data_IF_429041078585
#
_entry.id   IF_429041078585
#
_cell.length_a   1.000
_cell.length_b   1.000
_cell.length_c   1.000
_cell.angle_alpha   90.00
_cell.angle_beta   90.00
_cell.angle_gamma   90.00
#
_symmetry.space_group_name_H-M   'P 1'
#
loop_
_entity.id
_entity.type
_entity.pdbx_description
1 polymer ?
#
# COMPACT_ATOMS: atom_id res chain seq x y z
N UNK A 1 18.17 -11.41 -20.86
CA UNK A 1 18.54 -11.74 -19.43
C UNK A 1 17.63 -11.01 -18.46
N UNK A 2 16.99 -11.98 -18.01
CA UNK A 2 15.88 -11.89 -16.71
C UNK A 2 17.01 -11.49 -15.54
N UNK A 3 17.54 -10.55 -15.07
CA UNK A 3 18.17 -10.04 -13.56
C UNK A 3 17.03 -9.73 -12.66
N UNK A 4 16.81 -10.79 -11.50
CA UNK A 4 15.81 -10.07 -10.16
C UNK A 4 17.00 -9.17 -9.58
N UNK A 5 16.33 -7.89 -9.71
CA UNK A 5 16.85 -6.94 -8.96
C UNK A 5 16.65 -6.64 -7.16
N UNK A 6 16.17 -6.79 -7.17
CA UNK A 6 15.34 -6.31 -5.75
C UNK A 6 13.70 -7.49 -5.24
N UNK A 7 13.78 -8.06 -4.36
CA UNK A 7 12.86 -8.54 -3.42
C UNK A 7 12.69 -7.72 -2.04
N UNK A 8 11.61 -7.96 -1.76
CA UNK A 8 10.74 -7.36 -0.47
C UNK A 8 9.83 -7.75 -0.10
N UNK A 9 9.97 -8.63 1.07
CA UNK A 9 8.84 -9.70 1.64
C UNK A 9 7.77 -8.65 3.13
N UNK A 10 8.70 -7.55 3.43
CA UNK A 10 8.38 -7.09 4.57
C UNK A 10 6.80 -6.28 4.33
N UNK A 11 5.90 -6.55 5.32
CA UNK A 11 4.40 -5.78 5.24
C UNK A 11 3.94 -6.24 3.72
N UNK A 12 3.39 -7.48 3.75
CA UNK A 12 2.64 -8.02 2.43
C UNK A 12 1.27 -7.20 2.48
N UNK A 13 0.76 -6.88 0.88
CA UNK A 13 0.02 -5.97 0.67
C UNK A 13 -1.23 -7.17 0.98
N UNK A 14 -2.26 -6.95 1.81
CA UNK A 14 -3.61 -7.30 1.46
C UNK A 14 -4.36 -7.70 0.22
N UNK A 15 -5.17 -7.90 0.14
CA UNK A 15 -5.77 -7.99 -1.20
C UNK A 15 -7.00 -9.42 -1.10
N UNK A 16 -7.84 -9.38 -2.19
CA UNK A 16 -9.07 -10.73 -2.22
C UNK A 16 -8.52 -11.43 -3.23
N UNK A 17 -8.62 -12.93 -2.94
CA UNK A 17 -8.16 -13.59 -3.87
C UNK A 17 -9.33 -14.40 -4.48
N UNK A 18 -8.80 -15.17 -5.45
CA UNK A 18 -9.69 -16.11 -6.47
C UNK A 18 -10.83 -16.52 -5.68
N UNK A 19 -10.80 -16.77 -4.37
CA UNK A 19 -11.91 -17.23 -3.66
C UNK A 19 -12.59 -15.88 -3.02
N UNK A 20 -12.25 -14.74 -3.33
CA UNK A 20 -13.26 -13.81 -3.05
C UNK A 20 -12.96 -13.47 -1.19
N UNK A 21 -11.42 -14.40 -0.53
CA UNK A 21 -11.18 -14.37 0.49
C UNK A 21 -10.40 -12.83 0.46
N UNK A 22 -10.02 -12.24 1.83
CA UNK A 22 -8.42 -11.58 2.24
C UNK A 22 -7.67 -12.74 2.40
N UNK A 23 -6.73 -12.17 1.79
CA UNK A 23 -4.86 -13.02 1.26
C UNK A 23 -4.43 -12.09 1.60
N UNK A 24 -2.90 -12.21 1.71
CA UNK A 24 -1.52 -11.62 1.23
C UNK A 24 -1.59 -11.77 -0.13
N UNK A 25 -0.64 -10.58 -1.00
CA UNK A 25 -0.38 -10.38 -2.29
C UNK A 25 1.51 -10.60 -2.28
N UNK A 26 1.71 -11.31 -3.05
CA UNK A 26 3.52 -11.12 -3.04
C UNK A 26 3.71 -10.78 -4.30
N UNK A 27 4.28 -9.51 -4.81
CA UNK A 27 5.15 -9.10 -5.99
C UNK A 27 5.02 -10.23 -7.03
N UNK A 28 4.64 -10.45 -8.03
CA UNK A 28 4.56 -11.42 -9.05
C UNK A 28 5.81 -10.75 -9.95
N UNK A 29 5.63 -11.05 -11.39
CA UNK A 29 6.37 -10.30 -12.34
C UNK A 29 6.11 -9.01 -12.49
N UNK A 30 6.73 -7.90 -12.32
CA UNK A 30 7.12 -6.22 -12.56
C UNK A 30 8.12 -5.79 -13.42
N UNK A 31 7.49 -6.34 -14.92
CA UNK A 31 8.52 -6.03 -16.04
C UNK A 31 8.52 -4.68 -16.74
N UNK A 32 9.68 -3.60 -16.57
CA UNK A 32 9.87 -2.56 -17.25
C UNK A 32 11.17 -3.32 -18.43
N UNK A 33 10.78 -3.16 -19.19
CA UNK A 33 11.48 -3.17 -20.52
C UNK A 33 11.98 -2.12 -21.72
N UNK A 34 13.28 -2.46 -21.96
CA UNK A 34 13.85 -1.67 -23.39
C UNK A 34 14.31 -2.38 -23.94
N UNK A 35 13.63 -1.80 -25.48
CA UNK A 35 13.79 -2.85 -26.74
C UNK A 35 14.64 -1.98 -27.56
N UNK A 36 15.88 -2.52 -27.67
CA UNK A 36 16.70 -1.89 -28.77
C UNK A 36 17.29 -3.12 -30.05
N UNK A 37 16.97 -2.75 -31.05
CA UNK A 37 17.23 -2.88 -32.50
C UNK A 37 18.73 -3.71 -32.95
N UNK A 38 18.44 -4.38 -34.08
CA UNK A 38 19.85 -4.90 -34.44
C UNK A 38 21.18 -4.03 -34.51
N UNK A 39 20.87 -2.88 -35.01
CA UNK A 39 21.61 -1.69 -34.52
C UNK A 39 22.39 -1.48 -33.27
N UNK A 40 21.51 -1.37 -32.45
CA UNK A 40 21.87 -0.95 -30.89
C UNK A 40 21.25 0.52 -30.77
N UNK A 41 20.16 0.76 -31.91
CA UNK A 41 19.59 1.96 -31.06
C UNK A 41 18.13 1.10 -30.76
N UNK A 42 18.01 2.44 -29.40
CA UNK A 42 16.68 2.20 -27.90
C UNK A 42 15.68 2.50 -29.17
N UNK A 43 14.75 1.56 -29.34
CA UNK A 43 13.68 1.49 -29.82
C UNK A 43 12.52 2.14 -29.06
N UNK A 44 12.47 1.28 -27.87
CA UNK A 44 11.36 1.60 -26.60
C UNK A 44 12.25 1.54 -25.85
N UNK A 45 11.83 2.58 -24.63
CA UNK A 45 12.77 2.86 -23.46
C UNK A 45 11.87 2.64 -22.08
N UNK A 46 12.00 2.11 -21.01
CA UNK A 46 11.39 2.00 -19.70
C UNK A 46 10.10 1.50 -20.06
N UNK A 47 9.56 1.08 -20.68
CA UNK A 47 8.04 0.77 -21.18
C UNK A 47 7.44 -0.55 -19.65
N UNK A 48 6.28 -0.18 -19.71
CA UNK A 48 5.20 -0.81 -19.08
C UNK A 48 4.17 -1.58 -19.58
N UNK A 49 3.71 -2.50 -20.10
CA UNK A 49 2.80 -2.63 -20.33
C UNK A 49 1.15 -2.40 -19.33
N UNK A 50 0.31 -2.41 -20.33
CA UNK A 50 -1.32 -1.94 -19.86
C UNK A 50 -2.12 -3.16 -19.53
N UNK A 51 -2.64 -3.53 -18.67
CA UNK A 51 -3.85 -4.09 -18.38
C UNK A 51 -4.97 -4.65 -18.86
N UNK A 52 -5.89 -4.10 -20.03
CA UNK A 52 -7.05 -3.54 -20.14
C UNK A 52 -7.65 -4.73 -19.63
N UNK A 53 -7.46 -5.57 -19.90
CA UNK A 53 -8.65 -7.05 -19.69
C UNK A 53 -8.52 -7.31 -18.08
N UNK A 54 -7.79 -6.47 -16.92
CA UNK A 54 -7.83 -6.77 -15.82
C UNK A 54 -9.05 -5.70 -15.53
N UNK A 55 -8.74 -4.55 -16.11
CA UNK A 55 -10.17 -3.11 -16.15
C UNK A 55 -11.38 -3.72 -16.44
N UNK A 56 -11.44 -4.47 -17.39
CA UNK A 56 -13.00 -4.93 -17.63
C UNK A 56 -13.29 -6.12 -16.79
N UNK A 57 -12.18 -7.00 -15.94
CA UNK A 57 -12.70 -8.09 -14.92
C UNK A 57 -12.97 -7.20 -13.71
N UNK A 58 -12.27 -5.97 -12.94
CA UNK A 58 -12.48 -5.56 -11.89
C UNK A 58 -13.54 -4.85 -12.11
N UNK A 59 -14.51 -3.88 -13.19
CA UNK A 59 -15.23 -3.00 -13.82
C UNK A 59 -15.22 -1.69 -13.10
N UNK A 60 -13.50 -1.09 -13.72
CA UNK A 60 -13.17 -0.11 -13.54
C UNK A 60 -13.28 0.58 -15.22
N UNK A 61 -13.32 2.13 -14.71
CA UNK A 61 -12.44 2.51 -15.99
C UNK A 61 -11.05 2.84 -16.00
N UNK A 62 -9.62 2.96 -14.92
CA UNK A 62 -8.85 3.26 -15.25
C UNK A 62 -8.32 1.71 -15.83
N UNK A 63 -6.93 2.09 -16.44
CA UNK A 63 -6.28 0.52 -17.45
C UNK A 63 -5.46 0.40 -16.36
N UNK A 64 -5.29 -0.97 -15.21
CA UNK A 64 -4.11 -0.81 -14.53
C UNK A 64 -2.89 -1.44 -15.19
N UNK A 65 -1.75 -0.71 -14.70
CA UNK A 65 -0.46 -1.96 -15.62
C UNK A 65 -0.12 -2.94 -15.03
N UNK A 66 0.53 -3.98 -15.97
CA UNK A 66 1.05 -5.20 -15.85
C UNK A 66 1.98 -5.54 -14.88
N UNK A 67 1.79 -4.78 -13.45
CA UNK A 67 2.65 -4.97 -12.68
C UNK A 67 1.86 -6.12 -11.62
N UNK A 68 2.40 -7.65 -11.91
CA UNK A 68 1.91 -8.42 -11.04
C UNK A 68 2.08 -8.75 -9.71
N UNK A 69 0.74 -8.88 -8.90
CA UNK A 69 0.51 -9.22 -7.71
C UNK A 69 -0.71 -10.40 -7.71
N UNK A 70 0.60 -11.77 -6.79
CA UNK A 70 -0.50 -12.80 -7.11
C UNK A 70 -0.41 -12.87 -5.39
N UNK A 71 -1.88 -13.29 -5.21
CA UNK A 71 -2.48 -14.11 -4.07
C UNK A 71 -2.12 -15.46 -3.52
N UNK A 72 -1.56 -15.28 -2.49
CA UNK A 72 -0.90 -16.36 -1.87
C UNK A 72 -1.44 -17.20 -0.88
N UNK A 73 -1.28 -18.42 -0.43
CA UNK A 73 -1.51 -18.77 0.75
C UNK A 73 -0.70 -19.05 1.79
N UNK A 74 -0.63 -18.04 2.76
CA UNK A 74 0.23 -18.19 3.52
C UNK A 74 0.25 -18.94 4.45
N UNK A 75 1.90 -19.80 4.80
CA UNK A 75 1.82 -20.63 5.56
C UNK A 75 2.24 -19.87 6.88
N UNK A 76 2.05 -20.19 8.41
CA UNK A 76 2.63 -19.84 9.24
C UNK A 76 4.35 -20.19 9.83
N UNK A 77 5.49 -19.78 9.47
CA UNK A 77 6.51 -19.86 9.41
C UNK A 77 7.02 -19.20 10.77
N UNK A 78 6.76 -18.42 11.48
CA UNK A 78 7.25 -17.73 12.90
C UNK A 78 6.29 -18.30 13.92
N UNK A 79 6.62 -18.34 15.39
CA UNK A 79 6.16 -18.39 16.62
C UNK A 79 4.83 -17.80 17.25
N UNK A 80 5.09 -16.39 16.97
CA UNK A 80 4.06 -15.32 17.11
C UNK A 80 3.23 -15.01 15.82
N UNK A 81 1.86 -14.96 15.92
CA UNK A 81 1.26 -13.76 14.82
C UNK A 81 2.09 -12.14 14.68
N UNK A 82 1.79 -11.46 13.77
CA UNK A 82 1.97 -10.14 13.99
C UNK A 82 1.27 -9.57 14.80
N UNK A 83 1.48 -8.47 15.23
CA UNK A 83 0.74 -7.71 15.50
C UNK A 83 -0.34 -6.95 14.89
N UNK A 84 -1.48 -6.28 15.34
CA UNK A 84 -2.72 -5.82 14.90
C UNK A 84 -2.36 -4.85 14.07
N UNK A 85 -1.34 -3.94 15.11
CA UNK A 85 -0.91 -2.65 14.34
C UNK A 85 0.05 -2.77 13.30
N UNK A 86 0.97 -3.96 12.86
CA UNK A 86 1.58 -3.91 11.98
C UNK A 86 0.93 -4.43 10.88
N UNK A 87 -0.47 -4.68 10.65
CA UNK A 87 -1.74 -5.01 10.03
C UNK A 87 -2.40 -4.06 9.38
N UNK A 88 -2.89 -3.61 10.83
CA UNK A 88 -3.59 -2.34 10.28
C UNK A 88 -3.37 -1.27 10.27
N UNK A 89 -2.04 -0.91 10.60
CA UNK A 89 -1.26 0.70 10.84
C UNK A 89 -0.76 0.84 10.05
N UNK A 90 -0.84 -0.33 8.87
CA UNK A 90 0.40 0.30 8.03
C UNK A 90 -0.33 0.17 6.46
N UNK A 91 -0.64 1.47 6.09
CA UNK A 91 -0.64 1.64 4.40
C UNK A 91 -0.39 0.97 3.66
N UNK A 92 0.83 0.43 3.57
CA UNK A 92 1.28 -0.20 2.72
C UNK A 92 0.81 -1.74 2.37
N UNK A 93 0.45 -1.98 3.84
CA UNK A 93 -0.60 -3.78 3.97
C UNK A 93 -1.72 -3.70 3.14
N UNK A 94 -2.39 -1.71 3.49
CA UNK A 94 -3.69 -1.75 2.81
C UNK A 94 -3.68 -1.56 1.15
N UNK A 95 -2.49 -1.57 0.99
CA UNK A 95 -2.02 -1.66 -0.82
C UNK A 95 -2.10 -0.32 -1.20
N UNK A 96 -2.24 0.80 -0.34
CA UNK A 96 -1.29 2.28 -0.54
C UNK A 96 -0.32 2.63 -0.79
N UNK A 97 0.72 1.32 -0.93
CA UNK A 97 2.05 2.15 -0.83
C UNK A 97 2.96 2.43 -0.08
N UNK A 98 4.21 2.57 0.59
CA UNK A 98 4.82 2.55 1.66
C UNK A 98 4.71 4.38 1.89
N UNK A 99 4.44 4.66 3.36
CA UNK A 99 4.29 6.16 3.14
C UNK A 99 3.16 6.71 2.56
N UNK A 100 2.06 5.98 2.67
CA UNK A 100 0.96 6.43 1.64
C UNK A 100 1.17 6.57 0.14
N UNK A 101 2.33 5.92 0.10
CA UNK A 101 2.36 5.92 -1.73
C UNK A 101 3.47 7.64 -2.01
N UNK A 102 4.15 8.11 -0.95
CA UNK A 102 4.48 9.06 -1.28
C UNK A 102 6.04 9.25 -1.93
N UNK A 103 6.71 7.80 -1.36
CA UNK A 103 8.11 7.28 -2.04
C UNK A 103 8.57 7.26 -3.58
N UNK A 104 7.77 7.24 -4.00
CA UNK A 104 7.79 6.79 -5.53
C UNK A 104 7.05 7.76 -6.60
N UNK A 105 6.18 8.85 -6.35
CA UNK A 105 5.62 9.69 -7.14
C UNK A 105 6.30 10.56 -8.20
N UNK A 106 7.80 10.00 -7.95
CA UNK A 106 8.77 10.69 -9.13
C UNK A 106 9.01 9.75 -10.06
N UNK A 107 8.73 8.44 -10.31
CA UNK A 107 9.66 7.64 -11.17
C UNK A 107 9.34 7.74 -12.53
N UNK A 108 8.04 8.73 -12.93
CA UNK A 108 7.68 8.66 -14.17
C UNK A 108 8.81 10.31 -14.72
N UNK A 109 9.59 10.31 -13.68
CA UNK A 109 10.48 11.61 -14.37
C UNK A 109 11.86 11.04 -14.07
N UNK A 110 13.11 11.74 -14.82
CA UNK A 110 14.28 11.65 -14.61
C UNK A 110 15.20 12.18 -13.73
N UNK A 111 15.78 11.49 -12.87
CA UNK A 111 16.59 12.02 -11.46
C UNK A 111 17.43 12.37 -12.31
N UNK A 112 17.72 13.74 -12.18
CA UNK A 112 19.11 14.23 -12.57
C UNK A 112 19.77 14.62 -10.85
N UNK A 113 21.11 14.08 -10.76
CA UNK A 113 22.36 14.50 -9.40
C UNK A 113 22.91 15.93 -10.25
N UNK A 114 22.74 16.74 -10.26
CA UNK A 114 23.62 17.85 -10.18
C UNK A 114 23.15 18.98 -9.58
N UNK A 115 23.86 20.83 -9.94
CA UNK A 115 23.44 22.20 -9.30
C UNK A 115 21.94 22.35 -9.89
N UNK A 116 20.93 22.54 -8.99
CA UNK A 116 19.61 23.04 -8.68
C UNK A 116 19.38 24.23 -8.49
N UNK A 117 18.21 24.84 -9.69
CA UNK A 117 18.26 26.02 -9.13
C UNK A 117 17.27 25.37 -7.64
N UNK A 118 17.54 26.04 -6.60
CA UNK A 118 16.76 25.78 -5.17
C UNK A 118 15.31 26.69 -4.95
N UNK A 119 14.92 27.63 -5.99
CA UNK A 119 13.48 28.01 -6.13
C UNK A 119 12.50 27.59 -7.01
N UNK A 120 12.84 26.75 -7.94
CA UNK A 120 12.52 26.21 -9.44
C UNK A 120 13.05 24.79 -9.82
N UNK A 121 14.10 24.00 -8.63
CA UNK A 121 13.93 22.27 -8.81
C UNK A 121 14.45 22.23 -10.50
N UNK A 122 15.05 22.89 -10.95
CA UNK A 122 15.66 22.98 -12.43
C UNK A 122 17.06 22.92 -12.68
N UNK A 123 17.45 22.19 -13.19
CA UNK A 123 19.13 21.70 -13.39
C UNK A 123 19.78 23.31 -14.26
N UNK A 124 20.27 23.54 -13.69
CA UNK A 124 21.61 24.63 -14.00
C UNK A 124 22.40 24.67 -15.15
N UNK A 125 23.18 23.23 -14.97
CA UNK A 125 24.36 23.10 -16.47
C UNK A 125 23.17 22.80 -17.33
N UNK A 126 24.06 23.55 -18.47
CA UNK A 126 22.89 23.14 -20.03
C UNK A 126 23.80 21.74 -20.49
N UNK A 127 24.69 21.01 -19.88
CA UNK A 127 25.19 19.56 -20.06
C UNK A 127 25.00 18.85 -18.82
N UNK A 128 24.52 17.94 -18.65
CA UNK A 128 24.06 16.66 -17.72
C UNK A 128 24.16 15.45 -18.39
N UNK A 129 23.99 14.50 -17.36
CA UNK A 129 23.90 13.24 -18.07
C UNK A 129 22.32 12.72 -16.41
N UNK A 130 21.55 12.09 -16.98
CA UNK A 130 20.41 11.13 -16.53
C UNK A 130 21.04 9.90 -15.41
N UNK A 131 20.83 10.35 -13.84
CA UNK A 131 21.47 9.16 -13.58
C UNK A 131 20.54 8.19 -12.98
N UNK A 132 19.22 8.45 -13.41
CA UNK A 132 18.13 7.34 -13.33
C UNK A 132 16.80 7.59 -14.45
N UNK A 133 17.10 6.94 -15.41
CA UNK A 133 16.16 7.52 -16.08
C UNK A 133 14.05 7.40 -15.71
N UNK A 134 13.59 8.27 -16.83
CA UNK A 134 12.26 8.06 -16.21
C UNK A 134 11.38 7.16 -16.63
N UNK A 135 10.22 6.10 -16.44
CA UNK A 135 9.50 4.96 -16.08
C UNK A 135 8.29 5.84 -16.21
N UNK A 136 8.11 6.51 -17.85
CA UNK A 136 6.65 7.66 -18.11
C UNK A 136 5.65 7.07 -17.62
N UNK A 137 4.80 5.82 -17.78
CA UNK A 137 3.54 5.15 -16.92
C UNK A 137 3.60 5.09 -15.96
N UNK A 138 4.89 5.22 -14.70
CA UNK A 138 4.55 5.03 -13.34
C UNK A 138 4.97 6.46 -12.58
N UNK A 139 3.50 6.67 -12.89
CA UNK A 139 3.28 8.21 -12.07
C UNK A 139 2.55 7.65 -10.84
N UNK A 140 2.80 7.04 -10.04
CA UNK A 140 2.69 6.55 -8.72
C UNK A 140 3.40 5.87 -7.94
N UNK A 141 2.96 5.35 -6.84
CA UNK A 141 4.65 4.26 -6.10
C UNK A 141 4.33 3.00 -5.87
N UNK A 142 5.84 2.32 -6.59
CA UNK A 142 5.99 1.40 -7.19
C UNK A 142 4.92 0.26 -6.25
N UNK A 143 5.17 0.04 -5.07
CA UNK A 143 4.67 -0.66 -3.79
C UNK A 143 3.19 -0.32 -3.69
N UNK A 144 2.55 0.59 -4.26
CA UNK A 144 1.16 0.96 -4.25
C UNK A 144 0.60 0.36 -5.48
N UNK A 145 -0.49 -0.37 -5.41
CA UNK A 145 -1.38 -1.24 -6.30
C UNK A 145 -3.02 -0.54 -5.94
N UNK A 146 -3.14 0.08 -5.24
CA UNK A 146 -4.85 0.76 -5.25
C UNK A 146 -5.07 2.32 -4.62
N UNK A 147 -4.98 3.21 -5.38
CA UNK A 147 -5.81 4.10 -4.52
C UNK A 147 -6.61 4.39 -3.16
N UNK A 148 -6.58 5.29 -2.69
CA UNK A 148 -7.96 5.75 -1.38
C UNK A 148 -8.98 5.73 -2.03
N UNK A 149 -9.42 5.94 -3.16
CA UNK A 149 -10.68 5.69 -3.36
C UNK A 149 -11.21 4.68 -4.02
N UNK A 150 -9.82 2.90 -4.50
CA UNK A 150 -9.98 2.33 -4.52
C UNK A 150 -10.17 1.41 -5.74
N UNK A 151 -9.41 2.22 -6.55
CA UNK A 151 -8.56 1.99 -7.97
C UNK A 151 -7.73 1.34 -8.25
N UNK A 152 -8.02 0.34 -8.83
CA UNK A 152 -6.84 -0.49 -8.30
C UNK A 152 -5.83 0.34 -9.77
N UNK A 153 -4.24 -0.18 -9.10
CA UNK A 153 -3.24 0.37 -10.19
C UNK A 153 -2.52 -0.65 -10.87
N UNK A 154 -2.17 -1.94 -10.07
CA UNK A 154 -1.97 -3.13 -10.47
C UNK A 154 -2.74 -4.29 -11.00
N UNK A 155 -1.89 -5.35 -11.59
CA UNK A 155 -2.75 -6.64 -11.93
C UNK A 155 -2.76 -7.59 -10.35
N UNK A 156 -4.06 -7.49 -9.84
CA UNK A 156 -3.84 -8.97 -8.85
C UNK A 156 -4.45 -9.83 -9.20
N UNK A 157 -3.75 -11.14 -9.16
CA UNK A 157 -4.19 -12.71 -9.81
C UNK A 157 -4.89 -12.49 -10.66
N UNK A 158 -4.79 -12.14 -11.52
CA UNK A 158 -5.58 -12.29 -13.13
C UNK A 158 -6.61 -13.46 -13.54
N UNK A 159 -5.80 -14.43 -12.83
CA UNK A 159 -6.67 -15.56 -13.49
C UNK A 159 -7.51 -15.96 -12.76
N UNK A 160 -8.09 -15.52 -11.85
CA UNK A 160 -9.65 -15.73 -11.43
C UNK A 160 -10.58 -14.55 -11.44
N UNK A 161 -11.28 -14.30 -11.53
CA UNK A 161 -12.12 -13.43 -11.27
C UNK A 161 -13.12 -12.91 -10.23
N UNK A 162 -12.62 -13.50 -9.02
CA UNK A 162 -12.55 -12.50 -7.58
C UNK A 162 -11.58 -11.89 -7.20
N UNK A 163 -10.53 -11.78 -8.14
CA UNK A 163 -8.98 -11.32 -7.16
C UNK A 163 -8.87 -10.08 -7.70
N UNK A 164 -8.46 -8.86 -6.76
CA UNK A 164 -8.70 -7.73 -6.88
C UNK A 164 -8.01 -7.15 -5.30
N UNK A 165 -7.49 -6.08 -5.65
CA UNK A 165 -7.22 -4.88 -4.51
C UNK A 165 -8.49 -4.55 -3.95
N UNK A 166 -8.40 -4.21 -2.76
CA UNK A 166 -9.32 -3.80 -2.02
C UNK A 166 -10.00 -2.51 -2.10
N UNK A 167 -11.38 -2.62 -2.29
CA UNK A 167 -12.58 -1.63 -2.60
C UNK A 167 -12.36 -0.01 -1.65
N UNK A 168 -12.83 0.91 -1.80
CA UNK A 168 -12.56 1.88 -0.97
C UNK A 168 -13.24 1.23 0.80
N UNK A 169 -14.43 0.56 0.59
CA UNK A 169 -14.78 0.17 1.94
C UNK A 169 -14.23 -0.39 2.32
N UNK A 170 -14.06 -1.36 2.05
CA UNK A 170 -12.46 -2.33 3.02
C UNK A 170 -11.48 -1.69 3.34
N UNK A 171 -10.49 -0.14 2.59
CA UNK A 171 -9.63 0.36 2.73
C UNK A 171 -10.09 1.09 4.03
N UNK A 172 -11.25 1.89 3.68
CA UNK A 172 -12.06 2.86 4.85
C UNK A 172 -12.00 2.04 6.35
N UNK A 173 -12.06 0.84 6.23
CA UNK A 173 -12.82 -0.34 7.18
C UNK A 173 -11.68 -0.88 8.15
N UNK A 174 -10.26 -0.78 6.99
CA UNK A 174 -9.36 -1.74 7.47
C UNK A 174 -8.37 -0.45 8.05
N UNK A 175 -8.39 0.32 7.47
CA UNK A 175 -7.44 2.01 8.35
C UNK A 175 -7.75 2.37 9.54
N UNK A 176 -9.31 2.18 9.75
CA UNK A 176 -10.07 2.75 11.09
C UNK A 176 -9.71 1.69 12.53
N UNK A 177 -8.95 0.42 12.08
CA UNK A 177 -8.44 -0.26 13.42
C UNK A 177 -7.62 0.75 14.19
N UNK A 178 -6.33 1.15 13.48
CA UNK A 178 -5.30 1.90 14.06
C UNK A 178 -6.16 3.15 15.43
N UNK A 179 -7.20 3.60 15.05
CA UNK A 179 -7.78 4.50 16.02
C UNK A 179 -8.54 3.45 17.04
N UNK A 180 -9.07 2.34 17.02
CA UNK A 180 -9.89 1.95 18.07
C UNK A 180 -9.01 0.96 18.83
N UNK A 181 -7.70 0.27 18.04
CA UNK A 181 -7.04 -0.79 18.87
C UNK A 181 -5.97 0.31 20.34
N UNK A 182 -6.19 1.39 20.34
CA UNK A 182 -5.28 2.31 21.61
C UNK A 182 -6.23 2.16 22.64
N UNK A 183 -7.44 1.83 22.42
CA UNK A 183 -8.80 1.01 23.63
C UNK A 183 -8.56 -0.41 23.47
N UNK A 184 -8.77 -0.84 22.15
CA UNK A 184 -9.02 -2.30 22.21
C UNK A 184 -7.98 -3.39 22.20
N UNK A 185 -6.60 -2.97 22.19
CA UNK A 185 -5.45 -4.04 22.25
C UNK A 185 -5.40 -4.86 23.52
N UNK A 186 -6.16 -4.76 24.67
CA UNK A 186 -6.08 -5.89 25.54
C UNK A 186 -7.35 -6.70 25.53
N UNK A 187 -7.92 -6.78 24.58
CA UNK A 187 -9.57 -7.54 24.57
C UNK A 187 -9.43 -8.91 25.55
N UNK A 188 -8.46 -9.14 25.08
CA UNK A 188 -8.29 -10.71 25.76
C UNK A 188 -7.84 -10.94 27.38
N UNK A 189 -7.29 -9.50 27.95
CA UNK A 189 -7.24 -9.39 29.50
C UNK A 189 -8.24 -9.09 30.68
N UNK A 190 -8.94 -10.48 30.76
CA UNK A 190 -10.35 -10.37 31.65
C UNK A 190 -10.39 -9.14 33.29
N UNK A 191 -9.53 -9.13 33.57
CA UNK A 191 -9.44 -8.43 34.90
C UNK A 191 -9.49 -7.29 34.49
N UNK A 192 -8.61 -6.55 33.41
CA UNK A 192 -8.38 -5.71 32.71
C UNK A 192 -10.14 -4.73 32.32
N UNK A 193 -10.80 -5.76 31.32
CA UNK A 193 -12.12 -5.26 31.04
C UNK A 193 -13.36 -5.23 31.98
N UNK A 194 -13.22 -6.30 32.98
CA UNK A 194 -13.73 -6.45 34.22
C UNK A 194 -13.77 -4.67 35.12
N UNK A 195 -12.84 -4.27 35.15
CA UNK A 195 -12.87 -2.58 35.81
C UNK A 195 -13.42 -1.41 34.98
N UNK A 196 -13.49 -1.81 33.49
CA UNK A 196 -13.85 -0.55 32.81
C UNK A 196 -14.48 -0.42 31.61
N UNK A 197 -15.04 -2.17 31.15
CA UNK A 197 -16.67 -2.86 30.76
C UNK A 197 -17.85 -2.87 31.85
N UNK A 198 -19.11 -2.87 31.25
CA UNK A 198 -20.17 -2.88 31.85
C UNK A 198 -20.66 -3.30 30.62
N UNK A 199 -21.74 -4.53 30.59
CA UNK A 199 -22.66 -5.03 30.01
C UNK A 199 -23.76 -4.05 28.90
N UNK A 200 -23.43 -4.55 27.73
CA UNK A 200 -24.39 -3.83 26.57
C UNK A 200 -23.69 -2.91 25.58
N UNK A 201 -23.93 -2.50 25.07
CA UNK A 201 -23.32 -1.60 23.77
C UNK A 201 -23.48 -0.35 24.06
N UNK A 202 -22.87 0.02 23.76
CA UNK A 202 -22.65 2.17 23.57
C UNK A 202 -23.11 2.39 22.46
N UNK A 203 -23.75 3.26 22.02
CA UNK A 203 -24.19 4.29 20.80
C UNK A 203 -22.88 5.02 20.86
N UNK A 204 -22.69 5.41 19.40
CA UNK A 204 -21.48 6.24 19.16
C UNK A 204 -21.53 7.76 20.17
N UNK A 205 -22.65 8.92 20.53
CA UNK A 205 -22.37 9.57 21.46
C UNK A 205 -21.81 8.71 22.93
N UNK A 206 -22.51 8.05 23.44
CA UNK A 206 -22.04 7.46 24.69
C UNK A 206 -20.19 7.05 24.61
N UNK A 207 -19.95 6.67 23.59
CA UNK A 207 -18.50 5.66 22.95
C UNK A 207 -17.84 7.20 23.14
N UNK A 208 -18.16 8.08 22.42
CA UNK A 208 -17.26 9.22 22.35
C UNK A 208 -17.47 10.12 23.29
N UNK A 209 -18.42 10.03 24.51
CA UNK A 209 -18.85 10.74 25.69
C UNK A 209 -17.45 9.62 26.84
N UNK A 210 -17.63 8.69 26.71
CA UNK A 210 -16.87 7.90 27.58
C UNK A 210 -14.86 7.74 27.13
N UNK A 211 -14.55 7.87 25.53
CA UNK A 211 -13.23 8.19 25.22
C UNK A 211 -12.89 9.51 25.74
N UNK A 212 -13.84 10.83 25.96
CA UNK A 212 -13.57 12.16 26.11
C UNK A 212 -13.20 12.05 28.09
N UNK A 213 -14.39 10.95 28.83
CA UNK A 213 -13.74 10.75 30.23
C UNK A 213 -12.31 10.13 30.82
N UNK A 214 -11.95 9.28 29.60
CA UNK A 214 -10.64 8.55 29.78
C UNK A 214 -9.68 9.74 29.41
N UNK A 215 -9.35 10.41 28.63
CA UNK A 215 -9.00 11.35 28.36
C UNK A 215 -8.15 12.80 29.58
N UNK A 216 -9.81 13.18 30.37
CA UNK A 216 -9.96 13.74 31.49
C UNK A 216 -9.41 13.11 32.79
N UNK A 217 -9.22 11.56 32.41
CA UNK A 217 -8.47 10.88 33.81
C UNK A 217 -7.20 11.16 33.85
N UNK A 218 -6.94 10.52 32.83
CA UNK A 218 -5.34 10.40 32.02
C UNK A 218 -4.60 11.91 32.66
N UNK A 219 -5.52 13.55 31.94
CA UNK A 219 -4.76 14.67 32.68
C UNK A 219 -5.02 14.81 33.62
N UNK A 220 -5.31 14.09 34.73
CA UNK A 220 -5.97 13.99 36.51
C UNK A 220 -4.63 12.65 36.98
N UNK A 221 -4.31 12.34 36.40
CA UNK A 221 -4.01 11.41 36.94
C UNK A 221 -2.56 11.08 36.27
N UNK A 222 -2.07 11.57 34.90
CA UNK A 222 -0.88 11.12 34.17
C UNK A 222 0.17 12.10 34.79
N UNK A 223 1.48 11.23 34.71
CA UNK A 223 2.51 12.41 34.71
C UNK A 223 2.98 12.87 33.10
N UNK A 224 3.08 14.30 33.15
CA UNK A 224 3.11 14.68 31.38
C UNK A 224 4.61 13.35 31.19
N UNK A 225 4.27 13.33 29.89
CA UNK A 225 5.61 12.54 29.34
C UNK A 225 6.58 13.54 28.44
#
# INVERSE_FOLDING_TARGET
MEKRSYLRWEDPVLGISGEGRVTPLMPGCQVVYTVVDDTGKVIVNNEIADAPDEAKYVGQEHVPLAIDMAPVQPHTAQRKARTCESCHGNSKVAGLGIGDGTFGLGQNKPVVEDLIDAKTGKVIPAKYTVQIPAIPKLDFDWSQIVTRDGVQLATVGSHWPLSRAFNKKEIDTFMRTGTCMGCHQNMSQEDLWKKVSEDGKLDFKQHNELMNKMLHNMAKNGKKK
#
